data_IF_193811377056
#
_entry.id   IF_193811377056
#
_cell.length_a   1.000
_cell.length_b   1.000
_cell.length_c   1.000
_cell.angle_alpha   90.00
_cell.angle_beta   90.00
_cell.angle_gamma   90.00
#
_symmetry.space_group_name_H-M   'P 1'
#
loop_
_entity.id
_entity.type
_entity.pdbx_description
1 polymer ?
#
# COMPACT_ATOMS: atom_id res chain seq x y z
N UNK A 1 -20.26 5.43 -1.29
CA UNK A 1 -19.57 3.61 -1.40
C UNK A 1 -18.36 4.00 -1.28
N UNK A 2 -18.48 2.54 -1.28
CA UNK A 2 -17.06 1.94 -0.28
C UNK A 2 -15.42 2.21 -0.81
N UNK A 3 -15.53 2.09 -2.20
CA UNK A 3 -14.27 2.62 -3.10
C UNK A 3 -13.74 3.95 -2.63
N UNK A 4 -14.58 4.95 -2.90
CA UNK A 4 -15.17 6.32 -2.68
C UNK A 4 -13.82 6.68 -1.40
N UNK A 5 -14.86 5.87 -0.39
CA UNK A 5 -14.35 5.93 1.17
C UNK A 5 -12.96 5.74 1.23
N UNK A 6 -12.59 4.61 1.03
CA UNK A 6 -11.77 3.92 1.07
C UNK A 6 -9.83 4.64 0.61
N UNK A 7 -10.50 5.43 -0.92
CA UNK A 7 -9.36 6.47 -1.48
C UNK A 7 -9.40 7.45 -0.75
N UNK A 8 -10.47 8.27 -0.09
CA UNK A 8 -10.81 9.47 0.85
C UNK A 8 -9.78 8.98 2.31
N UNK A 9 -9.14 7.82 2.80
CA UNK A 9 -8.69 7.48 3.66
C UNK A 9 -7.41 7.34 3.22
N UNK A 10 -6.76 6.85 2.20
CA UNK A 10 -5.48 7.32 1.19
C UNK A 10 -5.28 8.22 1.22
N UNK A 11 -5.89 9.21 0.47
CA UNK A 11 -5.87 10.50 0.18
C UNK A 11 -5.44 11.46 1.30
N UNK A 12 -6.32 11.44 2.85
CA UNK A 12 -6.59 12.01 3.98
C UNK A 12 -4.64 12.02 4.24
N UNK A 13 -4.69 10.77 4.00
CA UNK A 13 -3.16 9.89 4.74
C UNK A 13 -1.89 10.65 3.90
N UNK A 14 -2.04 11.17 2.55
CA UNK A 14 -0.79 11.57 1.93
C UNK A 14 -1.25 13.14 1.32
N UNK A 15 -2.07 13.92 1.80
CA UNK A 15 -2.43 15.06 0.86
C UNK A 15 -1.76 16.23 1.20
N UNK A 16 -0.84 16.50 2.22
CA UNK A 16 0.23 16.92 2.69
C UNK A 16 1.55 16.89 1.71
N UNK A 17 1.71 15.93 1.11
CA UNK A 17 2.55 15.17 0.19
C UNK A 17 1.93 15.39 -1.02
N UNK A 18 0.97 15.09 -1.28
CA UNK A 18 0.39 15.37 -2.90
C UNK A 18 -0.85 16.05 -2.91
N UNK A 19 -0.10 17.55 -3.24
CA UNK A 19 -1.04 18.50 -3.44
C UNK A 19 -2.20 18.38 -4.53
N UNK A 20 -3.19 17.32 -4.13
CA UNK A 20 -4.06 17.66 -5.76
C UNK A 20 -5.42 17.55 -4.74
N UNK A 21 -6.23 17.80 -5.76
CA UNK A 21 -8.14 17.63 -4.89
C UNK A 21 -8.17 15.88 -5.33
N UNK A 22 -9.20 15.76 -4.21
CA UNK A 22 -9.53 13.95 -4.57
C UNK A 22 -9.61 14.09 -5.53
N UNK A 23 -10.35 14.31 -6.20
CA UNK A 23 -11.30 13.85 -7.50
C UNK A 23 -10.34 13.44 -8.30
N UNK A 24 -8.77 14.51 -8.37
CA UNK A 24 -8.30 14.65 -9.59
C UNK A 24 -6.95 12.78 -8.87
N UNK A 25 -7.20 12.92 -7.13
CA UNK A 25 -6.17 11.52 -6.28
C UNK A 25 -6.88 10.59 -7.02
N UNK A 26 -8.20 10.38 -6.69
CA UNK A 26 -8.97 9.07 -6.89
C UNK A 26 -9.31 8.66 -8.60
N UNK A 27 -8.76 9.83 -9.26
CA UNK A 27 -8.94 9.50 -10.96
C UNK A 27 -7.46 9.13 -11.11
N UNK A 28 -6.14 8.94 -10.77
CA UNK A 28 -4.97 8.55 -10.53
C UNK A 28 -4.96 7.08 -10.04
N UNK A 29 -6.02 6.67 -9.76
CA UNK A 29 -6.32 5.22 -9.15
C UNK A 29 -7.34 4.32 -9.82
N UNK A 30 -7.73 5.07 -10.95
CA UNK A 30 -8.52 4.28 -11.93
C UNK A 30 -7.88 3.04 -12.15
N UNK A 31 -8.40 1.72 -12.62
CA UNK A 31 -7.95 1.08 -13.03
C UNK A 31 -7.16 -0.18 -11.26
N UNK A 32 -7.08 0.50 -10.18
CA UNK A 32 -6.65 -0.46 -9.38
C UNK A 32 -7.67 -1.11 -8.47
N UNK A 33 -7.10 -2.18 -7.94
CA UNK A 33 -8.20 -2.87 -7.32
C UNK A 33 -7.80 -2.26 -5.85
N UNK A 34 -8.95 -1.53 -5.13
CA UNK A 34 -8.91 -1.08 -3.79
C UNK A 34 -9.25 -1.93 -3.04
N UNK A 35 -8.92 -1.91 -1.69
CA UNK A 35 -9.94 -3.12 -0.35
C UNK A 35 -9.55 -2.27 0.63
N UNK A 36 -10.73 -2.32 1.19
CA UNK A 36 -10.66 -1.43 2.23
C UNK A 36 -10.44 -2.36 3.65
N UNK A 37 -10.27 -2.24 4.52
CA UNK A 37 -10.14 -3.07 5.80
C UNK A 37 -11.29 -2.49 6.90
N UNK A 38 -11.93 -2.69 7.22
CA UNK A 38 -12.98 -2.52 8.12
C UNK A 38 -13.05 -3.31 9.51
N UNK A 39 -12.92 -2.08 10.82
CA UNK A 39 -13.13 -2.93 11.90
C UNK A 39 -14.17 -2.00 12.43
N UNK A 40 -15.45 -2.63 13.14
CA UNK A 40 -16.04 -2.00 13.89
C UNK A 40 -17.13 -1.59 12.97
N UNK A 41 -17.07 -1.49 11.76
CA UNK A 41 -18.45 -0.59 10.79
C UNK A 41 -17.64 0.50 10.22
N UNK A 42 -16.51 0.50 10.49
CA UNK A 42 -15.02 1.92 10.09
C UNK A 42 -14.27 0.70 9.36
N UNK A 43 -13.98 1.59 8.33
CA UNK A 43 -12.60 1.14 7.43
C UNK A 43 -11.55 1.99 8.50
N UNK A 44 -10.79 1.48 8.82
CA UNK A 44 -9.62 1.66 9.33
C UNK A 44 -7.96 1.46 8.72
N UNK A 45 -8.23 1.11 7.49
CA UNK A 45 -7.26 1.15 6.91
C UNK A 45 -7.39 0.80 5.06
N UNK A 46 -6.80 1.05 3.91
CA UNK A 46 -6.76 0.27 2.23
C UNK A 46 -5.93 0.14 1.97
N UNK A 47 -5.85 -1.19 1.43
CA UNK A 47 -4.89 -1.82 0.94
C UNK A 47 -4.69 -1.65 -0.90
N UNK A 48 -4.30 -0.96 -1.78
CA UNK A 48 -4.45 -0.71 -2.66
C UNK A 48 -3.34 -1.52 -4.19
N UNK A 49 -3.68 -2.41 -5.16
CA UNK A 49 -2.66 -3.36 -5.51
C UNK A 49 -2.74 -3.31 -7.27
N UNK A 50 -2.26 -3.18 -7.91
CA UNK A 50 -2.51 -3.42 -9.90
C UNK A 50 -0.85 -4.04 -10.41
N UNK A 51 -1.51 -5.08 -10.70
CA UNK A 51 -0.55 -5.89 -10.82
C UNK A 51 0.57 -6.56 -10.34
N UNK A 52 2.30 -6.27 -10.05
CA UNK A 52 2.66 -6.57 -8.86
C UNK A 52 2.74 -5.70 -7.90
N UNK A 53 2.32 -3.99 -8.04
CA UNK A 53 2.34 -3.33 -7.47
C UNK A 53 1.26 -3.06 -6.12
N UNK A 54 1.87 -2.75 -4.77
CA UNK A 54 1.05 -2.53 -3.37
C UNK A 54 1.20 -1.61 -2.57
N UNK A 55 0.56 -0.40 -2.58
CA UNK A 55 0.09 0.25 -1.50
C UNK A 55 -0.82 0.26 -0.48
N UNK A 56 -0.45 0.62 0.84
CA UNK A 56 -1.22 0.84 1.86
C UNK A 56 -1.43 1.98 2.91
N UNK A 57 -2.17 2.57 3.54
CA UNK A 57 -2.86 3.20 4.52
C UNK A 57 -3.71 3.24 5.46
N UNK A 58 -2.98 3.61 6.32
CA UNK A 58 -3.93 3.82 7.46
C UNK A 58 -4.50 4.94 8.07
N UNK A 59 -5.42 4.64 8.83
CA UNK A 59 -6.33 6.23 9.32
C UNK A 59 -5.47 6.87 10.60
N UNK A 60 -4.86 5.35 11.14
CA UNK A 60 -4.18 5.93 12.19
C UNK A 60 -2.74 5.58 12.47
N UNK A 61 -1.67 6.02 12.40
CA UNK A 61 -0.28 5.39 12.10
C UNK A 61 0.01 4.20 13.14
N UNK A 62 0.56 3.58 13.07
CA UNK A 62 1.15 2.39 13.89
C UNK A 62 0.33 1.18 14.14
N UNK A 63 -1.53 1.64 14.16
CA UNK A 63 -2.38 0.34 14.33
C UNK A 63 -2.86 0.48 12.75
N UNK A 64 -3.65 -0.94 12.85
CA UNK A 64 -4.09 -1.06 11.35
C UNK A 64 -4.06 -2.72 11.08
N UNK A 65 -3.23 -3.01 9.72
CA UNK A 65 -3.95 -4.52 9.38
C UNK A 65 -3.73 -5.23 10.08
N UNK A 66 -4.46 -6.48 10.23
CA UNK A 66 -3.88 -7.93 10.89
C UNK A 66 -2.93 -8.63 9.51
N UNK A 67 -1.84 -8.81 10.45
CA UNK A 67 -0.86 -9.65 9.31
C UNK A 67 -0.99 -10.75 8.50
N UNK A 68 -2.57 -11.27 8.68
CA UNK A 68 -3.03 -12.42 8.09
C UNK A 68 -3.01 -11.70 7.34
N UNK A 69 -3.92 -10.37 6.96
CA UNK A 69 -4.79 -10.02 5.70
C UNK A 69 -3.69 -9.33 4.54
N UNK A 70 -2.79 -9.07 5.25
CA UNK A 70 -1.33 -8.34 4.35
C UNK A 70 -0.58 -9.10 4.36
N UNK A 71 -0.73 -10.37 4.90
CA UNK A 71 0.10 -11.65 4.38
C UNK A 71 -0.65 -12.36 2.78
N UNK A 72 -1.83 -12.62 3.16
CA UNK A 72 -2.68 -13.08 2.01
C UNK A 72 -2.36 -12.39 0.78
N UNK A 73 -2.61 -11.11 1.12
CA UNK A 73 -2.32 -9.92 -0.29
C UNK A 73 -1.27 -9.74 -0.91
N UNK A 74 -0.22 -10.06 -0.13
CA UNK A 74 1.18 -10.39 -0.85
C UNK A 74 1.91 -11.63 -1.76
N UNK A 75 1.21 -12.75 -0.63
CA UNK A 75 1.31 -13.95 -1.25
C UNK A 75 -0.03 -14.71 -2.62
N UNK A 76 -0.86 -13.50 -2.90
CA UNK A 76 -1.51 -13.71 -3.93
C UNK A 76 -0.45 -12.78 -5.27
N UNK A 77 0.27 -11.81 -5.03
CA UNK A 77 0.40 -11.35 -5.96
C UNK A 77 2.17 -11.79 -5.95
N UNK A 78 2.90 -12.61 -4.97
CA UNK A 78 3.75 -13.08 -4.95
C UNK A 78 3.45 -14.55 -6.49
N UNK A 79 2.70 -14.80 -5.64
CA UNK A 79 2.02 -16.29 -6.62
C UNK A 79 1.85 -15.67 -7.90
N UNK A 80 1.09 -14.82 -8.32
CA UNK A 80 0.91 -14.75 -9.63
C UNK A 80 2.02 -13.54 -10.18
N UNK A 81 2.76 -13.36 -9.95
CA UNK A 81 3.62 -12.22 -10.28
C UNK A 81 5.12 -12.58 -9.97
N UNK A 82 5.32 -13.81 -8.98
CA UNK A 82 6.94 -14.11 -8.61
C UNK A 82 7.54 -12.64 -7.71
N UNK A 83 6.98 -11.39 -7.82
CA UNK A 83 7.56 -10.16 -7.22
C UNK A 83 6.31 -9.73 -6.93
N UNK A 84 7.04 -8.55 -5.90
CA UNK A 84 5.88 -7.71 -5.40
C UNK A 84 6.39 -6.67 -5.34
N UNK A 85 6.19 -5.20 -5.51
CA UNK A 85 6.85 -4.11 -5.43
C UNK A 85 5.78 -3.09 -4.87
N UNK A 86 6.82 -2.17 -4.39
CA UNK A 86 6.29 -0.66 -4.16
C UNK A 86 6.79 0.71 -3.76
N UNK A 87 6.39 1.57 -3.82
CA UNK A 87 7.10 3.01 -3.80
C UNK A 87 6.79 3.55 -2.34
N UNK A 88 7.99 4.57 -1.44
CA UNK A 88 7.86 5.03 -0.24
C UNK A 88 8.37 6.21 -0.51
N UNK A 89 7.64 7.58 -0.46
CA UNK A 89 8.40 8.54 -0.49
C UNK A 89 9.64 8.91 0.68
N UNK A 90 10.76 9.42 0.09
CA UNK A 90 12.04 9.64 0.81
C UNK A 90 11.96 9.39 2.56
N UNK A 91 10.80 10.79 2.65
CA UNK A 91 11.21 11.22 3.67
C UNK A 91 9.82 10.89 4.81
N UNK A 92 8.95 9.39 3.95
CA UNK A 92 8.08 8.64 4.82
C UNK A 92 8.89 7.81 5.62
N UNK A 93 9.56 8.01 6.70
CA UNK A 93 10.49 6.78 7.81
C UNK A 93 9.48 5.74 8.05
N UNK A 94 7.64 6.11 8.61
CA UNK A 94 7.29 4.65 8.87
C UNK A 94 6.72 4.46 7.41
N UNK A 95 6.73 4.40 6.63
CA UNK A 95 6.10 3.51 5.67
C UNK A 95 7.70 2.73 5.13
N UNK A 96 8.99 3.26 5.37
CA UNK A 96 10.20 2.71 5.08
C UNK A 96 10.71 1.13 6.12
N UNK A 97 10.03 2.23 7.35
CA UNK A 97 9.99 1.04 8.53
C UNK A 97 9.08 -0.72 8.48
N UNK A 98 7.71 -0.01 8.02
CA UNK A 98 6.73 -0.81 7.37
C UNK A 98 7.34 -1.74 6.09
N UNK A 99 7.33 -1.56 5.33
CA UNK A 99 7.80 -2.47 4.23
C UNK A 99 9.15 -3.00 4.34
N UNK A 100 10.21 -2.54 5.17
CA UNK A 100 11.15 -3.20 5.90
C UNK A 100 10.87 -4.80 6.88
N UNK A 101 10.32 -4.35 7.20
CA UNK A 101 8.92 -5.14 8.47
C UNK A 101 8.63 -6.46 7.48
N UNK A 102 8.10 -5.99 6.49
CA UNK A 102 7.31 -7.27 5.42
C UNK A 102 8.36 -8.12 4.81
N UNK A 103 9.42 -7.48 4.39
CA UNK A 103 10.52 -8.52 4.48
C UNK A 103 11.07 -7.61 2.72
N UNK A 104 10.44 -6.57 2.42
CA UNK A 104 11.29 -6.03 1.42
C UNK A 104 12.51 -5.27 1.45
N UNK A 105 13.42 -5.18 -0.01
CA UNK A 105 14.80 -4.89 -0.20
C UNK A 105 14.77 -3.43 -0.74
N UNK A 106 15.15 -2.49 -0.66
CA UNK A 106 15.43 -1.47 -1.25
C UNK A 106 16.45 -1.63 -2.46
N UNK A 107 15.60 -1.37 -3.63
CA UNK A 107 16.25 -1.49 -4.72
C UNK A 107 16.72 0.10 -5.77
N UNK A 108 15.81 1.00 -5.32
CA UNK A 108 16.36 2.57 -5.67
C UNK A 108 16.29 3.29 -4.63
N UNK A 109 16.58 4.32 -4.73
CA UNK A 109 16.65 5.77 -3.77
C UNK A 109 15.84 6.59 -4.99
N UNK A 110 16.33 7.53 -4.83
CA UNK A 110 15.30 8.95 -5.07
C UNK A 110 14.25 9.68 -4.23
N UNK A 111 13.50 10.15 -4.83
CA UNK A 111 12.67 10.91 -4.21
C UNK A 111 11.44 9.75 -3.61
N UNK A 112 11.30 8.92 -4.97
CA UNK A 112 10.46 7.58 -4.77
C UNK A 112 11.22 6.76 -4.34
N UNK A 113 11.67 6.11 -3.47
CA UNK A 113 11.98 5.02 -3.19
C UNK A 113 11.28 3.69 -3.14
N UNK A 114 12.21 2.59 -4.13
CA UNK A 114 11.28 1.55 -4.77
C UNK A 114 12.05 0.41 -3.79
N UNK A 115 11.03 -0.89 -3.67
CA UNK A 115 11.25 -1.84 -2.70
C UNK A 115 11.01 -2.77 -3.29
N UNK A 116 11.43 -3.65 -3.06
CA UNK A 116 10.66 -5.49 -4.04
C UNK A 116 10.82 -6.58 -3.11
N UNK A 117 9.87 -6.87 -3.06
CA UNK A 117 9.36 -8.58 -2.53
C UNK A 117 9.82 -9.59 -3.54
N UNK A 118 10.64 -10.36 -3.38
CA UNK A 118 10.05 -11.99 -4.21
C UNK A 118 10.04 -12.94 -3.69
N UNK A 119 9.52 -14.29 -4.53
CA UNK A 119 8.52 -14.99 -3.89
C UNK A 119 10.44 -15.68 -3.34
N UNK A 120 10.68 -16.62 -2.10
CA UNK A 120 11.36 -17.46 -1.78
C UNK A 120 11.51 -18.43 -2.92
N UNK A 121 12.54 -18.63 -3.20
CA UNK A 121 13.84 -20.02 -4.02
C UNK A 121 13.13 -21.33 -2.71
N UNK A 122 12.25 -22.10 -3.37
CA UNK A 122 12.56 -23.73 -2.61
C UNK A 122 14.11 -24.33 -3.36
N UNK A 123 14.75 -24.70 -2.22
CA UNK A 123 15.90 -25.35 -2.93
C UNK A 123 15.68 -26.89 -2.22
#
# INVERSE_FOLDING_TARGET
MVRSDALRLVYEACKERCPMSFDRFAAAFDGWRVLPVERDGEIVATIMTRGDEIHCATKTPGKWLSRKLIRDVLGEILDTHGICTTLVMADNAAGHAFVQRLGFTRTRGGEMVRYELRKPRHV
#
